data_IF_259270077058
#
_entry.id   IF_259270077058
#
_cell.length_a   1.000
_cell.length_b   1.000
_cell.length_c   1.000
_cell.angle_alpha   90.00
_cell.angle_beta   90.00
_cell.angle_gamma   90.00
#
_symmetry.space_group_name_H-M   'P 1'
#
loop_
_entity.id
_entity.type
_entity.pdbx_description
1 polymer ?
#
# COMPACT_ATOMS: atom_id res chain seq x y z
N UNK A 1 5.20 -6.79 -9.71
CA UNK A 1 4.45 -5.40 -9.84
C UNK A 1 3.08 -5.70 -9.86
N UNK A 2 1.92 -6.87 -10.52
CA UNK A 2 0.72 -6.94 -10.67
C UNK A 2 0.11 -7.10 -9.40
N UNK A 3 0.36 -7.99 -8.38
CA UNK A 3 0.27 -8.83 -6.73
C UNK A 3 0.58 -7.68 -5.90
N UNK A 4 1.47 -6.65 -6.58
CA UNK A 4 1.42 -5.14 -5.28
C UNK A 4 0.29 -4.19 -5.45
N UNK A 5 -0.12 -3.80 -6.58
CA UNK A 5 -1.03 -3.52 -7.27
C UNK A 5 -2.71 -3.78 -6.77
N UNK A 6 -2.68 -5.37 -7.06
CA UNK A 6 -4.43 -5.97 -6.37
C UNK A 6 -4.14 -5.64 -4.97
N UNK A 7 -2.82 -5.86 -4.17
CA UNK A 7 -2.45 -6.27 -2.67
C UNK A 7 -3.22 -4.64 -2.05
N UNK A 8 -2.44 -3.31 -2.85
CA UNK A 8 -2.52 -2.28 -2.64
C UNK A 8 -4.37 -2.03 -2.77
N UNK A 9 -5.37 -2.48 -4.09
CA UNK A 9 -6.50 -2.06 -3.64
C UNK A 9 -7.66 -2.76 -2.70
N UNK A 10 -6.80 -3.83 -2.86
CA UNK A 10 -7.68 -4.40 -1.46
C UNK A 10 -7.37 -4.20 -0.02
N UNK A 11 -6.44 -3.74 0.23
CA UNK A 11 -6.52 -3.19 1.87
C UNK A 11 -6.98 -1.64 1.76
N UNK A 12 -6.63 -1.24 0.61
CA UNK A 12 -7.50 0.37 0.63
C UNK A 12 -9.02 0.17 0.62
N UNK A 13 -9.83 -0.81 0.12
CA UNK A 13 -11.47 -0.94 0.20
C UNK A 13 -10.97 -1.19 1.74
N UNK A 14 -10.52 -2.64 1.82
CA UNK A 14 -10.88 -2.37 3.41
C UNK A 14 -10.52 -1.51 4.38
N UNK A 15 -10.30 -0.73 4.47
CA UNK A 15 -9.55 0.45 5.28
C UNK A 15 -10.37 1.73 5.31
N UNK A 16 -11.46 1.82 3.68
CA UNK A 16 -12.54 2.47 3.43
C UNK A 16 -13.47 1.92 4.52
N UNK A 17 -13.85 0.43 3.90
CA UNK A 17 -15.16 0.04 4.86
C UNK A 17 -14.94 0.07 6.28
N UNK A 18 -14.34 -0.22 6.62
CA UNK A 18 -14.12 -0.42 8.40
C UNK A 18 -14.05 1.53 8.57
N UNK A 19 -13.40 1.99 8.17
CA UNK A 19 -13.26 3.32 8.69
C UNK A 19 -14.70 3.63 8.47
N UNK A 20 -15.75 3.48 7.80
CA UNK A 20 -17.95 3.99 7.67
C UNK A 20 -18.32 3.10 9.05
N UNK A 21 -17.88 2.62 10.25
CA UNK A 21 -18.20 2.39 11.00
C UNK A 21 -18.31 3.44 11.89
N UNK A 22 -19.35 3.60 12.95
CA UNK A 22 -19.79 4.67 14.12
C UNK A 22 -19.19 5.31 14.61
N UNK A 23 -17.69 4.82 15.08
CA UNK A 23 -16.99 5.24 16.44
C UNK A 23 -15.76 5.72 15.91
N UNK A 24 -15.36 5.97 15.08
CA UNK A 24 -13.82 6.25 14.27
C UNK A 24 -13.96 7.26 13.56
N UNK A 25 -12.37 8.08 13.20
CA UNK A 25 -12.32 8.93 12.03
C UNK A 25 -12.33 8.16 10.41
N UNK A 26 -13.22 8.95 9.75
CA UNK A 26 -13.53 7.89 8.16
C UNK A 26 -12.38 8.01 7.56
N UNK A 27 -11.88 7.29 7.44
CA UNK A 27 -10.68 6.69 6.41
C UNK A 27 -11.09 7.21 4.86
N UNK A 28 -10.97 8.06 4.01
CA UNK A 28 -10.92 8.32 3.05
C UNK A 28 -10.02 7.80 1.88
N UNK A 29 -10.32 7.67 0.50
CA UNK A 29 -9.10 7.37 -0.44
C UNK A 29 -8.28 8.92 -0.26
N UNK A 30 -8.74 10.15 -0.37
CA UNK A 30 -8.00 11.03 0.00
C UNK A 30 -6.92 10.93 1.23
N UNK A 31 -7.41 10.75 2.04
CA UNK A 31 -6.62 10.22 3.32
C UNK A 31 -5.33 9.18 2.92
N UNK A 32 -5.87 8.19 2.82
CA UNK A 32 -4.89 6.84 2.08
C UNK A 32 -3.98 7.50 1.36
N UNK A 33 -3.92 8.23 -0.14
CA UNK A 33 -3.44 8.87 -0.63
C UNK A 33 -2.26 10.08 -0.14
N UNK A 34 -2.40 10.61 0.93
CA UNK A 34 -1.90 11.34 1.93
C UNK A 34 -1.23 10.71 2.33
N UNK A 35 -1.12 9.66 3.22
CA UNK A 35 -0.56 9.51 4.12
C UNK A 35 0.48 8.46 3.63
N UNK A 36 0.14 7.80 2.37
CA UNK A 36 0.71 6.39 1.72
C UNK A 36 1.49 7.00 0.80
N UNK A 37 1.49 8.20 0.61
CA UNK A 37 1.94 9.03 -0.63
C UNK A 37 3.40 8.45 -0.97
N UNK A 38 4.44 8.12 -0.30
CA UNK A 38 5.54 7.19 -0.51
C UNK A 38 5.89 6.15 -1.01
N UNK A 39 4.45 5.23 -0.57
CA UNK A 39 4.35 3.71 -0.98
C UNK A 39 3.73 3.47 -2.42
N UNK A 40 2.84 4.41 -2.10
CA UNK A 40 1.98 5.11 -3.76
C UNK A 40 3.24 5.06 -4.82
N UNK A 41 3.76 6.22 -4.29
CA UNK A 41 4.95 6.26 -5.23
C UNK A 41 5.79 4.99 -5.70
N UNK A 42 6.27 4.63 -5.04
CA UNK A 42 7.04 3.24 -4.75
C UNK A 42 6.21 1.77 -5.47
N UNK A 43 5.25 1.56 -5.32
CA UNK A 43 4.07 0.59 -6.20
C UNK A 43 4.17 1.42 -7.94
N UNK A 44 3.72 2.62 -8.00
CA UNK A 44 4.00 3.06 -9.57
C UNK A 44 5.05 2.76 -10.29
N UNK A 45 6.36 3.43 -9.40
CA UNK A 45 7.67 3.20 -9.84
C UNK A 45 8.15 1.79 -10.17
N UNK A 46 7.53 0.54 -10.16
CA UNK A 46 8.10 -0.51 -10.17
C UNK A 46 8.04 -1.23 -11.50
N UNK A 47 7.21 -0.48 -12.62
CA UNK A 47 7.66 -0.96 -13.97
C UNK A 47 9.22 -0.20 -14.43
N UNK A 48 9.82 0.92 -13.79
CA UNK A 48 10.98 1.04 -14.57
C UNK A 48 12.03 0.29 -13.71
N UNK A 49 12.19 -0.41 -12.76
CA UNK A 49 13.01 -1.18 -12.47
C UNK A 49 14.27 -2.09 -13.90
N UNK A 50 15.25 -2.29 -13.42
CA UNK A 50 15.90 -2.77 -14.36
C UNK A 50 16.04 -4.62 -14.52
N UNK A 51 15.91 -4.64 -15.60
CA UNK A 51 15.52 -6.35 -15.66
C UNK A 51 17.32 -7.07 -15.67
N UNK A 52 17.71 -6.23 -15.65
CA UNK A 52 19.54 -6.21 -15.70
C UNK A 52 19.67 -6.56 -14.01
N UNK A 53 19.68 -5.89 -12.78
CA UNK A 53 19.36 -6.30 -11.81
C UNK A 53 19.30 -8.02 -11.42
N UNK A 54 18.78 -8.67 -12.31
CA UNK A 54 18.12 -9.76 -12.26
C UNK A 54 17.09 -10.41 -10.88
N UNK A 55 16.31 -11.81 -11.30
CA UNK A 55 15.11 -11.56 -10.58
C UNK A 55 14.83 -11.62 -9.21
N UNK A 56 16.03 -12.56 -8.32
CA UNK A 56 16.20 -12.48 -7.62
C UNK A 56 15.94 -10.86 -6.78
N UNK A 57 16.96 -9.72 -7.10
CA UNK A 57 16.72 -8.80 -6.68
C UNK A 57 15.50 -8.14 -6.60
N UNK A 58 15.27 -8.36 -7.72
CA UNK A 58 13.46 -7.42 -8.49
C UNK A 58 12.19 -8.42 -7.43
N UNK A 59 12.58 -9.48 -7.22
CA UNK A 59 11.58 -10.01 -6.15
C UNK A 59 11.67 -9.63 -5.02
N UNK A 60 13.08 -9.59 -4.70
CA UNK A 60 12.84 -9.08 -3.24
C UNK A 60 12.72 -7.66 -2.71
N UNK A 61 13.20 -6.83 -3.83
CA UNK A 61 12.15 -5.11 -3.31
C UNK A 61 11.25 -5.57 -3.68
N UNK A 62 9.85 -5.88 -4.47
CA UNK A 62 8.72 -6.05 -4.50
C UNK A 62 8.09 -6.92 -3.79
N UNK A 63 8.77 -7.82 -2.66
CA UNK A 63 8.40 -8.94 -1.61
C UNK A 63 8.13 -7.40 -0.40
N UNK A 64 9.66 -6.65 -0.21
CA UNK A 64 9.72 -5.78 0.53
C UNK A 64 8.51 -4.57 0.72
N UNK A 65 8.24 -3.77 -0.62
CA UNK A 65 7.40 -3.31 -1.04
C UNK A 65 5.80 -3.79 -0.78
N UNK A 66 5.33 -5.15 -0.65
CA UNK A 66 4.42 -5.60 -0.54
C UNK A 66 4.14 -5.45 1.02
N UNK A 67 5.25 -5.79 1.79
CA UNK A 67 5.10 -5.95 3.68
C UNK A 67 5.27 -4.49 3.80
N UNK A 68 5.73 -3.87 3.37
CA UNK A 68 5.79 -1.88 3.67
C UNK A 68 4.13 -2.04 3.26
N UNK A 69 3.60 -2.23 2.28
CA UNK A 69 2.16 -1.77 2.09
C UNK A 69 1.32 -2.33 3.61
N UNK A 70 1.13 -3.38 3.67
CA UNK A 70 0.86 -3.90 4.82
C UNK A 70 0.93 -3.37 6.35
N UNK A 71 2.21 -2.85 6.48
CA UNK A 71 2.44 -2.28 7.67
C UNK A 71 2.16 -0.63 7.64
N UNK A 72 1.72 0.01 6.44
CA UNK A 72 1.62 1.19 6.38
C UNK A 72 0.10 1.50 6.46
N UNK A 73 -0.95 0.53 5.77
CA UNK A 73 -1.96 0.19 6.02
C UNK A 73 -2.70 -0.44 7.76
N UNK A 74 -1.54 -0.91 8.67
CA UNK A 74 -1.95 -1.02 9.38
C UNK A 74 -2.10 0.17 11.00
N UNK A 75 -0.11 0.64 10.46
CA UNK A 75 -0.32 2.18 10.91
C UNK A 75 -1.51 3.32 10.41
N UNK A 76 -1.74 3.18 9.68
CA UNK A 76 -3.05 4.16 9.49
C UNK A 76 -4.11 3.54 9.94
N UNK A 77 -4.77 2.54 10.31
CA UNK A 77 -5.99 1.67 10.68
C UNK A 77 -6.12 1.92 12.22
N UNK A 78 -4.47 1.63 13.09
CA UNK A 78 -4.14 2.33 14.56
C UNK A 78 -4.51 3.77 14.70
N UNK A 79 -3.93 4.65 13.79
CA UNK A 79 -3.79 6.05 13.95
C UNK A 79 -5.52 6.85 13.08
N UNK A 80 -6.34 6.56 13.26
CA UNK A 80 -8.11 6.39 12.79
C UNK A 80 -8.74 6.12 13.74
N UNK A 81 -8.32 4.96 14.82
CA UNK A 81 -9.02 4.84 15.65
C UNK A 81 -9.01 5.49 17.36
#
# INVERSE_FOLDING_TARGET
MMRNIIHFYNLANQAVERGAGTDGQKITYTVIKHRLGDLFYRLVSQKFEDPAEGEAALVAKFNQLHEDLTNGFRNLEDEAR
#
